data_IF_452251321300
#
_entry.id   IF_452251321300
#
_cell.length_a   1.000
_cell.length_b   1.000
_cell.length_c   1.000
_cell.angle_alpha   90.00
_cell.angle_beta   90.00
_cell.angle_gamma   90.00
#
_symmetry.space_group_name_H-M   'P 1'
#
loop_
_entity.id
_entity.type
_entity.pdbx_description
1 polymer ?
#
# COMPACT_ATOMS: atom_id res chain seq x y z
N UNK A 1 -11.26 -25.49 8.26
CA UNK A 1 -10.98 -24.31 7.22
C UNK A 1 -9.82 -24.79 6.54
N UNK A 2 -9.58 -25.06 5.56
CA UNK A 2 -8.22 -24.51 5.22
C UNK A 2 -7.94 -23.35 4.56
N UNK A 3 -6.85 -23.12 3.84
CA UNK A 3 -6.65 -21.83 3.52
C UNK A 3 -7.73 -21.25 2.19
N UNK A 4 -7.69 -22.14 1.09
CA UNK A 4 -8.72 -21.82 0.22
C UNK A 4 -9.94 -21.77 0.14
N UNK A 5 -10.54 -22.17 1.72
CA UNK A 5 -11.76 -22.39 2.15
C UNK A 5 -11.73 -21.24 2.72
N UNK A 6 -11.15 -20.43 3.41
CA UNK A 6 -11.24 -19.36 3.69
C UNK A 6 -11.32 -18.35 2.52
N UNK A 7 -10.16 -18.09 2.06
CA UNK A 7 -10.14 -17.47 0.64
C UNK A 7 -11.24 -17.24 -0.58
N UNK A 8 -12.07 -18.60 0.25
CA UNK A 8 -13.49 -18.57 -0.77
C UNK A 8 -14.66 -17.41 -0.12
N UNK A 9 -14.18 -17.33 0.87
CA UNK A 9 -15.30 -16.68 2.40
C UNK A 9 -15.59 -15.02 1.54
N UNK A 10 -16.27 -14.55 1.28
CA UNK A 10 -16.87 -13.30 0.98
C UNK A 10 -16.29 -12.25 1.73
N UNK A 11 -15.38 -11.30 1.12
CA UNK A 11 -14.91 -10.29 2.41
C UNK A 11 -16.05 -9.36 2.61
N UNK A 12 -16.91 -9.16 1.67
CA UNK A 12 -18.17 -8.38 2.00
C UNK A 12 -19.04 -8.88 2.59
N UNK A 13 -19.19 -9.89 3.21
CA UNK A 13 -20.12 -10.47 3.59
C UNK A 13 -19.21 -10.34 5.17
N UNK A 14 -17.94 -11.02 4.90
CA UNK A 14 -16.96 -10.95 6.20
C UNK A 14 -17.19 -9.69 7.00
N UNK A 15 -17.02 -8.25 6.31
CA UNK A 15 -17.37 -7.21 6.87
C UNK A 15 -18.45 -6.07 7.22
N UNK A 16 -19.48 -7.27 6.45
CA UNK A 16 -20.79 -7.20 7.32
C UNK A 16 -21.38 -7.62 8.42
N UNK A 17 -20.61 -9.18 8.38
CA UNK A 17 -20.50 -9.39 10.00
C UNK A 17 -19.90 -8.61 10.72
N UNK A 18 -19.45 -7.57 10.73
CA UNK A 18 -18.36 -6.73 11.63
C UNK A 18 -19.39 -5.40 11.64
N UNK A 19 -20.86 -5.21 10.77
CA UNK A 19 -21.20 -4.37 10.88
C UNK A 19 -20.58 -2.73 9.68
N UNK A 20 -19.44 -3.49 9.04
CA UNK A 20 -18.73 -2.65 7.80
C UNK A 20 -19.66 -2.79 6.53
N UNK A 21 -19.76 -1.32 6.33
CA UNK A 21 -20.49 -1.47 5.03
C UNK A 21 -19.73 -0.73 4.04
N UNK A 22 -20.23 -0.53 2.61
CA UNK A 22 -19.49 0.23 1.43
C UNK A 22 -20.12 1.65 1.89
N UNK A 23 -19.37 2.63 1.96
CA UNK A 23 -19.62 3.96 1.57
C UNK A 23 -20.53 4.17 -0.22
N UNK A 24 -19.53 3.83 -1.30
CA UNK A 24 -20.14 4.07 -2.46
C UNK A 24 -20.41 2.41 -2.97
N UNK A 25 -21.35 2.23 -3.22
CA UNK A 25 -21.02 0.42 -4.57
C UNK A 25 -21.13 0.92 -5.96
N UNK A 26 -20.10 0.18 -7.00
CA UNK A 26 -20.22 0.55 -8.21
C UNK A 26 -20.92 -1.04 -8.73
N UNK A 27 -21.46 -1.97 -8.27
CA UNK A 27 -21.93 -3.18 -8.59
C UNK A 27 -20.90 -4.19 -8.05
N UNK A 28 -19.43 -4.36 -9.23
CA UNK A 28 -18.76 -5.16 -9.26
C UNK A 28 -17.68 -4.94 -7.83
N UNK A 29 -17.38 -4.04 -7.85
CA UNK A 29 -16.68 -3.73 -6.19
C UNK A 29 -17.72 -2.35 -5.12
N UNK A 30 -16.89 -2.04 -4.37
CA UNK A 30 -17.57 -1.33 -3.07
C UNK A 30 -16.24 -0.54 -2.76
N UNK A 31 -16.07 0.93 -2.33
CA UNK A 31 -15.73 1.49 -1.80
C UNK A 31 -16.08 1.95 -0.19
N UNK A 32 -14.93 1.49 0.89
CA UNK A 32 -15.26 1.75 2.17
C UNK A 32 -14.13 2.48 2.91
N UNK A 33 -14.71 2.82 3.95
CA UNK A 33 -13.61 3.38 4.99
C UNK A 33 -12.69 2.54 4.89
N UNK A 34 -11.15 2.18 4.91
CA UNK A 34 -10.45 1.63 6.40
C UNK A 34 -10.79 0.95 7.23
N UNK A 35 -10.58 -0.44 7.33
CA UNK A 35 -11.47 -0.74 8.62
C UNK A 35 -9.88 -0.95 9.36
N UNK A 36 -8.67 -0.12 9.09
CA UNK A 36 -7.45 -0.03 10.20
C UNK A 36 -7.55 1.44 10.91
N UNK A 37 -8.03 2.16 10.18
CA UNK A 37 -8.25 4.22 10.48
C UNK A 37 -9.27 4.39 10.82
N UNK A 38 -9.18 5.44 10.73
CA UNK A 38 -10.44 6.47 10.95
C UNK A 38 -9.73 7.58 9.97
N UNK A 39 -10.94 7.77 8.98
CA UNK A 39 -10.58 8.45 7.88
C UNK A 39 -12.24 9.05 7.33
N UNK A 40 -11.95 9.96 6.59
CA UNK A 40 -13.60 10.98 6.17
C UNK A 40 -13.69 10.70 4.53
N UNK A 41 -12.64 10.42 3.80
CA UNK A 41 -12.74 9.44 2.47
C UNK A 41 -12.92 8.67 2.63
N UNK A 42 -13.62 7.44 1.66
CA UNK A 42 -12.91 5.83 1.40
C UNK A 42 -11.74 5.83 0.89
N UNK A 43 -11.12 4.89 0.87
CA UNK A 43 -9.84 4.71 0.48
C UNK A 43 -9.56 3.07 0.19
N UNK A 44 -10.42 2.60 0.82
CA UNK A 44 -10.41 1.13 1.30
C UNK A 44 -11.34 0.19 -0.25
N UNK A 45 -11.00 -0.61 -1.60
CA UNK A 45 -11.90 -1.09 -2.04
C UNK A 45 -11.60 -2.57 -2.29
N UNK A 46 -13.30 -2.91 -2.47
CA UNK A 46 -13.33 -4.75 -2.14
C UNK A 46 -13.89 -4.86 -3.43
N UNK A 47 -12.75 -5.69 -4.24
CA UNK A 47 -13.44 -6.02 -5.39
C UNK A 47 -14.59 -7.58 -5.43
N UNK A 48 -15.74 -7.69 -5.34
CA UNK A 48 -16.44 -8.67 -5.41
C UNK A 48 -16.36 -9.44 -5.90
N UNK A 49 -15.58 -9.68 -7.58
CA UNK A 49 -15.62 -10.97 -8.19
C UNK A 49 -14.66 -11.24 -8.42
N UNK A 50 -13.45 -10.64 -7.81
CA UNK A 50 -12.37 -11.35 -7.54
C UNK A 50 -12.28 -11.62 -5.89
N UNK A 51 -12.53 -11.23 -5.32
CA UNK A 51 -12.89 -11.16 -3.98
C UNK A 51 -11.08 -11.24 -3.10
N UNK A 52 -10.96 -9.58 -3.84
CA UNK A 52 -9.43 -8.92 -3.12
C UNK A 52 -10.63 -7.65 -2.53
N UNK A 53 -9.59 -7.11 -1.55
CA UNK A 53 -9.23 -5.79 -0.81
C UNK A 53 -7.87 -4.85 -1.51
N UNK A 54 -8.56 -3.61 -1.37
CA UNK A 54 -7.41 -2.83 -1.77
C UNK A 54 -7.22 -1.58 -0.96
N UNK A 55 -6.33 -1.35 0.16
CA UNK A 55 -6.40 -0.02 0.48
C UNK A 55 -5.53 0.65 -0.17
N UNK A 56 -5.98 2.08 -0.62
CA UNK A 56 -5.38 2.84 -2.03
C UNK A 56 -4.18 3.61 -0.83
N UNK A 57 -4.27 4.57 0.55
CA UNK A 57 -3.59 5.08 1.24
C UNK A 57 -2.44 4.16 1.99
N UNK A 58 -2.58 2.72 1.98
CA UNK A 58 -1.73 2.51 2.68
C UNK A 58 -0.88 1.33 1.61
N UNK A 59 -1.30 1.48 0.45
CA UNK A 59 -0.72 0.27 -0.87
C UNK A 59 -0.59 -0.63 -0.12
N UNK A 60 -1.68 -1.51 0.34
CA UNK A 60 -1.67 -2.54 0.43
C UNK A 60 -3.00 -3.50 0.01
N UNK A 61 -3.11 -4.71 -0.31
CA UNK A 61 -3.96 -5.59 -0.10
C UNK A 61 -4.18 -6.83 -0.21
N UNK A 62 -4.96 -7.85 -1.00
CA UNK A 62 -4.79 -8.96 -0.31
C UNK A 62 -6.02 -10.08 -0.52
N UNK A 63 -6.10 -11.07 0.04
CA UNK A 63 -7.44 -11.71 0.49
C UNK A 63 -7.95 -11.80 1.64
N UNK A 64 -9.23 -12.27 2.06
CA UNK A 64 -9.78 -12.46 3.28
C UNK A 64 -8.37 -12.70 4.32
N UNK A 65 -7.80 -13.78 3.85
CA UNK A 65 -6.97 -14.42 5.09
C UNK A 65 -5.71 -13.09 5.52
N UNK A 66 -5.26 -12.15 4.51
CA UNK A 66 -4.35 -11.20 4.83
C UNK A 66 -5.50 -10.04 5.34
N UNK A 67 -6.63 -10.19 5.23
CA UNK A 67 -7.82 -8.68 5.88
C UNK A 67 -7.54 -9.39 7.69
N UNK A 68 -7.71 -10.51 7.66
CA UNK A 68 -7.75 -11.11 9.24
C UNK A 68 -6.81 -10.63 9.43
N UNK A 69 -5.69 -11.17 9.37
CA UNK A 69 -4.52 -11.18 9.83
C UNK A 69 -3.79 -9.44 10.17
N UNK A 70 -4.59 -8.73 9.21
CA UNK A 70 -4.11 -7.47 9.68
C UNK A 70 -4.91 -6.84 10.87
N UNK A 71 -6.33 -7.07 10.32
CA UNK A 71 -7.14 -6.49 11.62
C UNK A 71 -7.41 -7.26 12.98
N UNK A 72 -6.68 -8.43 13.28
CA UNK A 72 -6.58 -8.91 14.34
C UNK A 72 -4.90 -8.32 14.81
N UNK A 73 -4.04 -8.60 13.75
CA UNK A 73 -2.86 -8.00 14.54
C UNK A 73 -2.40 -9.76 14.22
N UNK A 74 -2.52 -10.85 13.77
CA UNK A 74 -2.44 -12.34 14.32
C UNK A 74 -1.50 -13.10 13.11
N UNK A 75 -0.61 -14.11 13.59
CA UNK A 75 -0.13 -15.29 12.79
C UNK A 75 -1.01 -15.42 11.33
N UNK A 76 -0.90 -16.12 9.93
CA UNK A 76 -1.57 -16.80 9.34
C UNK A 76 -2.18 -18.09 10.25
N UNK A 77 -1.46 -19.01 10.96
CA UNK A 77 -2.01 -19.91 11.77
C UNK A 77 -3.05 -19.48 12.57
N UNK A 78 -3.19 -18.35 13.36
CA UNK A 78 -4.15 -18.05 14.72
C UNK A 78 -5.21 -17.53 13.89
N UNK A 79 -5.44 -16.78 12.94
CA UNK A 79 -6.04 -16.74 11.42
C UNK A 79 -7.01 -17.97 11.27
N UNK A 80 -6.40 -18.61 10.88
CA UNK A 80 -6.78 -20.23 10.64
C UNK A 80 -8.06 -20.71 12.14
N UNK A 81 -7.76 -20.66 12.95
CA UNK A 81 -7.69 -21.10 14.14
C UNK A 81 -8.92 -20.20 14.49
N UNK A 82 -9.10 -18.96 14.27
CA UNK A 82 -10.03 -17.86 14.20
C UNK A 82 -11.76 -18.45 13.67
N UNK A 83 -11.50 -18.67 12.43
CA UNK A 83 -12.58 -19.54 11.29
C UNK A 83 -12.63 -20.78 11.74
N UNK A 84 -11.91 -21.61 12.52
CA UNK A 84 -12.13 -22.64 13.06
C UNK A 84 -13.11 -22.89 14.98
N UNK A 85 -13.57 -21.39 14.94
CA UNK A 85 -13.98 -21.46 16.03
C UNK A 85 -12.91 -21.76 17.08
N UNK A 86 -12.17 -22.30 17.12
CA UNK A 86 -11.17 -22.08 18.74
C UNK A 86 -10.50 -21.01 18.61
N UNK A 87 -11.64 -20.09 19.70
CA UNK A 87 -11.22 -18.88 20.30
C UNK A 87 -10.61 -19.12 21.51
N UNK A 88 -9.11 -19.23 21.29
CA UNK A 88 -7.69 -19.12 22.38
C UNK A 88 -7.94 -17.74 23.21
N UNK A 89 -7.90 -16.58 23.52
CA UNK A 89 -7.41 -15.54 23.56
C UNK A 89 -7.29 -14.44 22.78
N UNK A 90 -8.25 -14.27 21.71
CA UNK A 90 -8.21 -13.03 20.80
C UNK A 90 -9.01 -11.65 21.54
N UNK A 91 -7.75 -10.57 21.69
CA UNK A 91 -8.53 -9.02 22.55
C UNK A 91 -9.88 -8.88 21.11
N UNK A 92 -10.41 -8.14 22.09
CA UNK A 92 -12.09 -8.06 21.84
C UNK A 92 -11.82 -6.63 20.82
N UNK A 93 -11.85 -6.74 19.32
CA UNK A 93 -12.05 -5.46 18.56
C UNK A 93 -12.47 -4.26 19.57
N UNK A 94 -11.36 -3.43 19.74
CA UNK A 94 -11.41 -2.64 20.10
C UNK A 94 -11.33 -1.47 18.90
N UNK A 95 -12.15 -0.63 18.67
CA UNK A 95 -11.22 0.62 17.87
C UNK A 95 -10.71 1.49 18.77
N UNK A 96 -9.46 1.27 19.39
CA UNK A 96 -8.77 1.94 20.12
C UNK A 96 -8.48 3.03 19.04
N UNK A 97 -8.72 4.10 19.48
CA UNK A 97 -8.56 5.85 18.96
C UNK A 97 -6.85 6.20 19.02
N UNK A 98 -6.28 5.81 17.84
CA UNK A 98 -4.76 5.00 17.76
C UNK A 98 -4.01 6.16 18.51
N UNK A 99 -3.59 5.60 19.63
CA UNK A 99 -3.07 6.69 20.19
C UNK A 99 -1.29 6.23 19.68
N UNK A 100 -0.73 7.22 19.08
CA UNK A 100 0.25 7.15 18.20
C UNK A 100 0.94 6.11 18.36
N UNK A 101 1.03 5.00 17.47
CA UNK A 101 2.06 3.87 17.63
C UNK A 101 3.45 4.23 17.13
N UNK A 102 4.31 4.84 17.79
CA UNK A 102 5.71 5.33 17.86
C UNK A 102 6.19 4.34 17.09
N UNK A 103 7.14 4.30 16.01
CA UNK A 103 7.51 3.50 14.62
C UNK A 103 8.32 2.18 14.77
N UNK A 104 7.56 1.54 14.21
CA UNK A 104 8.19 0.21 13.68
C UNK A 104 7.70 -0.56 12.52
N UNK A 105 7.00 0.80 11.60
CA UNK A 105 7.33 0.63 10.22
C UNK A 105 8.74 0.77 10.08
N UNK A 106 9.49 -0.55 9.30
CA UNK A 106 10.96 -0.36 9.01
C UNK A 106 11.36 0.63 7.96
N UNK A 107 11.68 2.34 8.52
CA UNK A 107 11.53 3.39 8.16
C UNK A 107 12.60 3.24 7.06
N UNK A 108 11.67 3.87 6.11
CA UNK A 108 12.95 4.09 4.79
C UNK A 108 14.14 5.17 4.91
N UNK A 109 14.76 4.55 4.72
CA UNK A 109 15.74 5.70 5.08
C UNK A 109 16.66 5.67 3.54
N UNK A 110 16.58 6.79 3.28
CA UNK A 110 17.29 7.26 2.28
C UNK A 110 18.97 6.92 1.91
N UNK A 111 19.45 6.41 0.99
CA UNK A 111 20.93 6.14 1.40
C UNK A 111 22.12 7.51 0.47
N UNK A 112 21.23 7.47 -0.73
CA UNK A 112 21.57 9.00 -1.69
C UNK A 112 20.51 9.27 -2.73
N UNK A 113 20.48 10.63 -2.99
CA UNK A 113 19.61 10.37 -4.41
C UNK A 113 21.13 10.78 -5.78
N UNK A 114 20.92 10.19 -6.41
CA UNK A 114 22.08 10.01 -7.81
C UNK A 114 21.50 10.85 -8.92
N UNK A 115 22.51 10.91 -9.90
CA UNK A 115 21.95 11.43 -11.39
C UNK A 115 21.19 9.88 -12.04
N UNK A 116 20.32 9.57 -12.92
CA UNK A 116 19.91 8.49 -13.38
C UNK A 116 20.76 8.16 -14.44
N UNK A 117 21.90 6.52 -14.04
CA UNK A 117 22.86 5.89 -13.89
C UNK A 117 22.33 4.38 -14.57
N UNK A 118 21.75 3.93 -13.63
CA UNK A 118 21.37 2.46 -13.00
C UNK A 118 20.90 2.14 -14.38
N UNK A 119 21.81 0.96 -14.93
CA UNK A 119 21.07 0.17 -16.10
C UNK A 119 19.80 -0.34 -16.43
N UNK A 120 19.47 -0.91 -15.31
CA UNK A 120 18.04 -1.14 -15.41
C UNK A 120 16.84 -0.60 -15.21
N UNK A 121 17.03 0.97 -14.33
CA UNK A 121 16.42 1.94 -14.44
C UNK A 121 15.87 2.90 -15.65
N UNK A 122 17.31 2.84 -16.64
CA UNK A 122 17.45 3.24 -17.80
C UNK A 122 16.44 2.53 -18.76
N UNK A 123 16.98 1.05 -18.49
CA UNK A 123 15.98 0.13 -19.09
C UNK A 123 14.21 0.09 -19.20
N UNK A 124 13.86 0.76 -18.01
CA UNK A 124 12.51 0.51 -17.59
C UNK A 124 12.03 1.82 -18.26
N UNK A 125 12.56 2.93 -18.71
CA UNK A 125 12.30 4.56 -19.33
C UNK A 125 11.84 3.83 -20.88
N UNK A 126 13.18 3.38 -21.16
CA UNK A 126 13.43 2.78 -22.61
C UNK A 126 12.14 1.96 -23.00
N UNK A 127 11.76 0.56 -22.25
CA UNK A 127 10.03 0.23 -22.49
C UNK A 127 9.00 1.01 -21.94
N UNK A 128 9.32 2.13 -21.69
CA UNK A 128 8.26 2.41 -21.36
C UNK A 128 7.99 3.79 -22.63
N UNK A 129 8.47 3.89 -23.66
CA UNK A 129 8.65 4.96 -24.38
C UNK A 129 9.10 5.99 -24.15
N UNK A 130 9.50 6.42 -23.07
CA UNK A 130 10.02 7.57 -22.36
C UNK A 130 11.41 8.01 -22.75
N UNK A 131 11.61 9.37 -22.97
CA UNK A 131 12.97 10.01 -23.65
C UNK A 131 13.42 9.95 -22.63
N UNK A 132 15.06 9.38 -22.35
CA UNK A 132 15.89 9.43 -21.52
C UNK A 132 16.56 10.95 -21.21
N UNK A 133 16.55 11.41 -21.89
CA UNK A 133 17.03 13.11 -21.51
C UNK A 133 16.14 13.60 -20.46
N UNK A 134 14.88 13.52 -20.90
CA UNK A 134 13.65 13.87 -20.10
C UNK A 134 13.75 13.42 -18.68
N UNK A 135 13.88 12.62 -18.97
CA UNK A 135 13.70 11.48 -17.73
C UNK A 135 15.52 11.86 -16.91
N UNK A 136 16.19 11.74 -17.20
CA UNK A 136 17.67 12.66 -16.70
C UNK A 136 17.27 13.89 -16.19
N UNK A 137 16.56 14.72 -16.76
CA UNK A 137 16.69 16.12 -16.59
C UNK A 137 15.27 16.08 -15.46
N UNK A 138 14.03 15.13 -14.97
CA UNK A 138 13.06 15.57 -14.05
C UNK A 138 13.14 14.37 -13.03
N UNK A 139 14.12 13.48 -13.02
CA UNK A 139 14.18 11.58 -12.13
C UNK A 139 15.52 12.23 -11.82
N UNK A 140 15.89 11.20 -10.64
CA UNK A 140 16.50 11.14 -9.48
C UNK A 140 17.14 9.34 -9.70
N UNK A 141 18.29 8.56 -9.52
CA UNK A 141 18.11 7.75 -8.84
C UNK A 141 18.47 7.88 -7.28
N UNK A 142 17.30 6.87 -6.87
CA UNK A 142 17.66 6.88 -5.02
C UNK A 142 17.73 5.91 -4.36
N UNK A 143 18.77 5.96 -3.71
CA UNK A 143 19.02 4.27 -3.21
C UNK A 143 18.60 4.45 -1.71
N UNK A 144 17.78 3.71 -1.67
CA UNK A 144 17.26 3.75 -0.01
C UNK A 144 17.69 2.00 0.90
N UNK A 145 16.90 2.08 2.10
CA UNK A 145 17.28 0.75 2.98
C UNK A 145 15.70 0.82 3.55
N UNK A 146 15.25 -0.52 3.29
CA UNK A 146 13.82 -1.10 4.49
C UNK A 146 14.68 -2.35 4.86
N UNK A 147 14.82 -1.95 6.62
CA UNK A 147 15.61 -2.66 7.29
C UNK A 147 17.05 -2.97 7.19
N UNK A 148 17.23 -4.28 6.65
CA UNK A 148 18.81 -4.47 6.31
C UNK A 148 18.93 -4.40 4.57
N UNK A 149 17.76 -4.55 3.93
CA UNK A 149 18.23 -4.82 2.45
C UNK A 149 17.73 -3.04 1.94
N UNK A 150 18.78 -2.94 0.93
CA UNK A 150 19.42 -2.12 0.16
C UNK A 150 18.62 -2.26 -1.10
N UNK A 151 18.10 -0.97 -1.66
CA UNK A 151 16.86 -0.66 -2.63
C UNK A 151 17.29 0.44 -3.55
N UNK A 152 16.70 0.23 -5.04
CA UNK A 152 17.00 1.84 -5.56
C UNK A 152 15.72 1.84 -6.81
N UNK A 153 15.30 2.99 -7.06
CA UNK A 153 13.82 3.58 -7.74
C UNK A 153 14.67 4.91 -8.39
N UNK A 154 13.21 4.81 -9.21
CA UNK A 154 13.21 5.98 -10.12
C UNK A 154 12.73 7.38 -8.93
N UNK A 155 13.17 8.34 -8.54
CA UNK A 155 12.18 9.48 -7.62
C UNK A 155 11.98 10.23 -8.27
N UNK A 156 10.71 10.97 -8.60
CA UNK A 156 10.49 12.02 -9.05
C UNK A 156 10.18 12.84 -8.02
N UNK A 157 11.12 14.23 -7.96
CA UNK A 157 11.05 15.04 -6.62
C UNK A 157 9.98 15.95 -6.96
N UNK A 158 9.75 16.63 -5.51
CA UNK A 158 8.16 17.46 -5.07
C UNK A 158 8.96 19.04 -4.12
N UNK A 159 7.94 19.32 -4.48
CA UNK A 159 8.57 20.63 -4.15
C UNK A 159 9.17 21.25 -2.59
N UNK A 160 8.50 19.98 -2.00
CA UNK A 160 9.21 20.10 -0.39
C UNK A 160 9.88 18.96 -0.23
N UNK A 161 11.03 18.71 -0.81
CA UNK A 161 12.01 17.82 -0.93
C UNK A 161 11.63 15.89 -1.03
N UNK A 162 10.76 16.02 -0.96
CA UNK A 162 10.38 14.68 -0.88
C UNK A 162 10.15 13.97 -2.21
N UNK A 163 10.25 12.45 -2.19
CA UNK A 163 10.05 12.20 -3.61
C UNK A 163 8.77 11.21 -3.92
N UNK A 164 8.33 11.20 -5.46
CA UNK A 164 7.42 9.82 -5.05
C UNK A 164 8.45 9.01 -6.12
N UNK A 165 8.50 7.56 -5.31
CA UNK A 165 9.26 6.69 -6.09
C UNK A 165 8.66 5.33 -6.74
N UNK A 166 9.27 4.99 -8.52
CA UNK A 166 9.07 3.98 -8.98
C UNK A 166 9.57 3.00 -9.55
N UNK A 167 9.83 2.28 -9.31
CA UNK A 167 10.16 0.92 -9.98
C UNK A 167 9.51 -0.33 -10.30
N UNK A 168 9.75 -0.80 -11.30
CA UNK A 168 9.07 -2.47 -11.79
C UNK A 168 8.14 -2.88 -10.74
N UNK A 169 8.97 -2.99 -9.29
CA UNK A 169 8.14 -4.26 -8.86
C UNK A 169 7.62 -3.33 -7.66
N UNK A 170 8.22 -1.98 -7.49
CA UNK A 170 7.54 -1.18 -6.36
C UNK A 170 7.01 0.46 -6.38
N UNK A 171 6.14 1.00 -6.14
CA UNK A 171 6.27 2.11 -5.93
C UNK A 171 5.62 2.44 -4.78
N UNK A 172 6.03 4.31 -4.06
CA UNK A 172 5.84 4.71 -3.24
C UNK A 172 6.23 6.04 -3.06
N UNK A 173 6.33 6.57 -1.75
CA UNK A 173 7.16 7.88 -1.83
C UNK A 173 7.80 8.20 -0.67
N UNK A 174 9.19 9.27 -0.65
CA UNK A 174 9.77 9.90 0.46
C UNK A 174 8.94 10.37 0.98
N UNK A 175 8.75 10.71 2.09
CA UNK A 175 8.26 12.01 2.96
C UNK A 175 9.04 13.59 2.54
N UNK A 176 8.48 14.12 2.81
CA UNK A 176 7.08 14.81 2.24
C UNK A 176 6.45 14.60 1.23
N UNK A 177 5.18 13.65 1.34
CA UNK A 177 4.50 13.96 0.42
C UNK A 177 3.51 15.38 -0.33
N UNK A 178 3.81 15.94 -1.53
CA UNK A 178 3.84 17.10 -1.86
C UNK A 178 3.46 16.75 -3.74
N UNK A 179 2.97 17.87 -3.86
CA UNK A 179 3.07 18.53 -5.67
C UNK A 179 4.24 18.89 -6.21
N UNK A 180 4.76 18.34 -7.15
CA UNK A 180 5.94 18.79 -7.98
C UNK A 180 5.02 20.06 -9.34
N UNK A 181 5.78 20.73 -9.48
CA UNK A 181 5.83 21.23 -10.40
C UNK A 181 6.16 21.65 -11.78
N UNK A 182 5.75 21.32 -13.05
CA UNK A 182 7.01 21.70 -14.00
C UNK A 182 6.36 22.80 -14.77
N UNK A 183 7.20 24.04 -14.90
CA UNK A 183 6.77 24.99 -15.30
C UNK A 183 7.01 24.81 -16.95
N UNK A 184 6.15 25.85 -17.64
CA UNK A 184 6.39 25.64 -19.11
C UNK A 184 7.35 26.34 -19.99
N UNK A 185 7.98 25.69 -20.58
CA UNK A 185 9.07 26.70 -21.44
C UNK A 185 8.63 27.72 -21.66
N UNK A 186 9.18 28.88 -21.24
CA UNK A 186 9.15 30.16 -21.42
C UNK A 186 9.05 30.24 -23.30
N UNK A 187 8.62 31.04 -23.95
CA UNK A 187 8.66 30.97 -25.56
C UNK A 187 9.45 32.18 -25.47
#
# INVERSE_FOLDING_TARGET
MTIDEIKAISIKDYLGSMSIYPIKNYGYYGMYKSPFRNEHTPSFKVDYNQNLWYDFALDEGGSLIDLVMKLHNCSLIQAIELFNGKQNNLPKFSIANSKTISPNQSRIKVIGSTNLCHPNLIEYFTHRGINLNIAKKYCREIHYRIGDRSFYAIGFPNNSYGYALSNPYFKGCLSPSDVSYVPNPSE
#
